data_IF_943860949007
#
_entry.id   IF_943860949007
#
_cell.length_a   1.000
_cell.length_b   1.000
_cell.length_c   1.000
_cell.angle_alpha   90.00
_cell.angle_beta   90.00
_cell.angle_gamma   90.00
#
_symmetry.space_group_name_H-M   'P 1'
#
loop_
_entity.id
_entity.type
_entity.pdbx_description
1 polymer ?
#
# COMPACT_ATOMS: atom_id res chain seq x y z
N UNK A 1 -36.22 30.47 -32.15
CA UNK A 1 -37.15 29.69 -30.82
C UNK A 1 -36.70 28.47 -31.09
N UNK A 2 -37.64 28.03 -32.05
CA UNK A 2 -37.85 26.46 -32.67
C UNK A 2 -36.74 25.45 -32.88
N UNK A 3 -35.73 26.18 -33.66
CA UNK A 3 -34.44 25.19 -33.45
C UNK A 3 -33.56 24.70 -31.96
N UNK A 4 -33.46 26.28 -31.17
CA UNK A 4 -32.48 25.36 -30.11
C UNK A 4 -33.95 25.14 -28.84
N UNK A 5 -35.09 24.92 -28.96
CA UNK A 5 -35.35 24.01 -28.63
C UNK A 5 -35.36 22.23 -28.92
N UNK A 6 -35.35 22.43 -29.91
CA UNK A 6 -34.69 20.42 -30.71
C UNK A 6 -33.87 20.25 -29.97
N UNK A 7 -32.89 20.67 -29.86
CA UNK A 7 -31.35 20.19 -29.58
C UNK A 7 -31.37 20.09 -28.47
N UNK A 8 -31.79 21.09 -27.56
CA UNK A 8 -32.22 20.97 -25.82
C UNK A 8 -32.76 19.05 -25.30
N UNK A 9 -34.17 19.13 -26.42
CA UNK A 9 -34.34 18.15 -26.26
C UNK A 9 -33.75 16.80 -26.75
N UNK A 10 -32.73 16.99 -28.16
CA UNK A 10 -32.06 15.74 -28.21
C UNK A 10 -30.66 15.59 -26.83
N UNK A 11 -30.21 16.58 -27.00
CA UNK A 11 -29.47 16.52 -25.61
C UNK A 11 -29.98 15.90 -24.39
N UNK A 12 -31.04 16.16 -23.99
CA UNK A 12 -32.01 15.89 -22.81
C UNK A 12 -31.90 14.31 -22.81
N UNK A 13 -32.50 13.72 -23.80
CA UNK A 13 -32.38 12.20 -24.31
C UNK A 13 -31.17 11.89 -24.61
N UNK A 14 -30.21 12.22 -25.53
CA UNK A 14 -28.82 11.62 -25.40
C UNK A 14 -28.05 11.57 -23.61
N UNK A 15 -28.43 12.45 -23.02
CA UNK A 15 -27.88 12.05 -21.33
C UNK A 15 -28.85 11.33 -20.65
N UNK A 16 -29.90 11.12 -20.96
CA UNK A 16 -31.17 10.17 -20.46
C UNK A 16 -30.42 8.31 -21.35
N UNK A 17 -30.02 8.08 -22.29
CA UNK A 17 -29.59 7.53 -22.83
C UNK A 17 -28.45 6.56 -21.98
N UNK A 18 -27.29 7.87 -21.81
CA UNK A 18 -26.21 7.59 -21.64
C UNK A 18 -26.36 7.51 -19.96
N UNK A 19 -26.86 7.64 -19.28
CA UNK A 19 -27.26 7.57 -17.69
C UNK A 19 -28.32 5.84 -17.70
N UNK A 20 -28.75 5.09 -18.22
CA UNK A 20 -29.62 4.44 -18.50
C UNK A 20 -27.93 3.18 -18.92
N UNK A 21 -27.15 3.30 -20.47
CA UNK A 21 -26.08 2.45 -20.60
C UNK A 21 -25.66 2.41 -19.39
N UNK A 22 -24.95 3.60 -18.56
CA UNK A 22 -24.24 3.44 -17.38
C UNK A 22 -24.53 2.41 -16.49
N UNK A 23 -26.00 2.39 -16.19
CA UNK A 23 -26.46 1.97 -14.85
C UNK A 23 -26.69 0.47 -15.58
N UNK A 24 -26.47 0.40 -16.66
CA UNK A 24 -27.18 -1.47 -17.19
C UNK A 24 -25.24 -2.07 -16.86
N UNK A 25 -24.02 -0.92 -17.38
CA UNK A 25 -23.28 -1.48 -17.18
C UNK A 25 -22.36 -1.82 -15.27
N UNK A 26 -23.46 -1.11 -14.97
CA UNK A 26 -22.99 -1.11 -12.84
C UNK A 26 -23.92 -2.45 -12.49
N UNK A 27 -24.86 -2.22 -12.97
CA UNK A 27 -25.97 -3.63 -12.96
C UNK A 27 -25.29 -4.97 -13.52
N UNK A 28 -24.54 -4.96 -14.65
CA UNK A 28 -24.25 -6.02 -15.39
C UNK A 28 -22.81 -6.56 -14.37
N UNK A 29 -21.84 -5.54 -14.26
CA UNK A 29 -20.57 -5.63 -13.29
C UNK A 29 -21.03 -6.46 -11.73
N UNK A 30 -22.24 -5.49 -11.35
CA UNK A 30 -22.80 -6.31 -9.97
C UNK A 30 -22.82 -7.83 -10.07
N UNK A 31 -24.06 -8.00 -10.96
CA UNK A 31 -23.97 -9.60 -11.45
C UNK A 31 -23.04 -10.39 -11.59
N UNK A 32 -22.19 -10.01 -12.13
CA UNK A 32 -21.16 -10.58 -12.24
C UNK A 32 -19.82 -11.01 -11.11
N UNK A 33 -20.28 -10.18 -10.37
CA UNK A 33 -19.46 -9.90 -8.92
C UNK A 33 -20.22 -10.83 -7.84
N UNK A 34 -21.57 -11.22 -7.93
CA UNK A 34 -22.61 -11.57 -7.38
C UNK A 34 -22.32 -12.97 -7.66
N UNK A 35 -22.93 -13.06 -9.05
CA UNK A 35 -22.79 -14.72 -9.55
C UNK A 35 -21.98 -15.40 -9.97
N UNK A 36 -20.39 -14.56 -10.25
CA UNK A 36 -19.86 -14.95 -10.74
C UNK A 36 -18.29 -15.73 -9.88
N UNK A 37 -19.05 -15.99 -8.49
CA UNK A 37 -18.31 -16.56 -7.21
C UNK A 37 -16.88 -15.30 -6.84
N UNK A 38 -16.72 -13.87 -7.54
CA UNK A 38 -15.87 -12.98 -6.79
C UNK A 38 -16.31 -12.41 -5.23
N UNK A 39 -17.46 -12.19 -4.88
CA UNK A 39 -17.78 -11.98 -3.97
C UNK A 39 -17.61 -12.57 -2.58
N UNK A 40 -17.58 -14.33 -2.96
CA UNK A 40 -16.69 -15.38 -1.84
C UNK A 40 -15.23 -15.12 -1.69
N UNK A 41 -14.58 -15.23 -3.14
CA UNK A 41 -13.43 -14.81 -3.20
C UNK A 41 -12.45 -13.52 -1.93
N UNK A 42 -13.52 -12.62 -2.50
CA UNK A 42 -12.74 -11.39 -2.05
C UNK A 42 -13.34 -11.53 -0.45
N UNK A 43 -14.41 -11.90 0.12
CA UNK A 43 -14.52 -12.32 1.11
C UNK A 43 -13.96 -13.14 2.46
N UNK A 44 -13.29 -14.27 1.10
CA UNK A 44 -12.18 -15.01 1.74
C UNK A 44 -10.57 -14.23 1.93
N UNK A 45 -10.45 -14.07 0.78
CA UNK A 45 -9.22 -12.77 0.88
C UNK A 45 -9.10 -12.05 2.57
N UNK A 46 -10.26 -11.10 2.41
CA UNK A 46 -10.35 -10.40 3.80
C UNK A 46 -10.24 -11.30 4.72
N UNK A 47 -10.83 -11.89 5.16
CA UNK A 47 -10.63 -13.34 6.40
C UNK A 47 -9.13 -13.66 6.42
N UNK A 48 -8.99 -13.68 5.79
CA UNK A 48 -7.40 -14.52 5.97
C UNK A 48 -6.51 -13.05 5.80
N UNK A 49 -6.55 -11.83 5.52
CA UNK A 49 -6.05 -10.95 5.96
C UNK A 49 -5.90 -10.19 7.01
N UNK A 50 -7.21 -10.56 7.43
CA UNK A 50 -7.65 -10.08 9.09
C UNK A 50 -6.94 -11.25 10.40
N UNK A 51 -7.20 -12.74 9.65
CA UNK A 51 -6.70 -13.60 10.59
C UNK A 51 -4.81 -13.53 10.52
N UNK A 52 -3.92 -13.06 9.41
CA UNK A 52 -2.63 -13.00 9.33
C UNK A 52 -2.18 -11.97 10.18
N UNK A 53 -3.16 -10.31 9.86
CA UNK A 53 -2.34 -9.15 10.98
C UNK A 53 -2.63 -9.82 12.23
N UNK A 54 -3.92 -10.29 12.70
CA UNK A 54 -4.30 -10.45 14.49
C UNK A 54 -2.81 -11.44 14.34
N UNK A 55 -2.70 -12.62 13.82
CA UNK A 55 -1.85 -13.56 14.67
C UNK A 55 -0.06 -13.19 14.35
N UNK A 56 0.33 -12.34 13.56
CA UNK A 56 1.44 -11.16 14.15
C UNK A 56 1.87 -10.93 14.78
N UNK A 57 2.76 -10.41 15.44
CA UNK A 57 3.22 -9.79 16.48
C UNK A 57 4.03 -8.49 16.23
N UNK A 58 5.03 -7.68 16.53
CA UNK A 58 5.97 -7.22 16.48
C UNK A 58 7.06 -7.24 15.72
N UNK A 59 7.11 -8.69 16.32
CA UNK A 59 8.64 -9.12 16.17
C UNK A 59 9.03 -9.77 14.73
N UNK A 60 7.49 -9.75 13.58
CA UNK A 60 7.62 -9.87 12.02
C UNK A 60 8.28 -8.48 11.24
N UNK A 61 8.39 -7.30 12.24
CA UNK A 61 8.27 -6.06 11.56
C UNK A 61 9.80 -5.51 11.75
N UNK A 62 10.67 -6.58 12.83
CA UNK A 62 12.12 -6.48 13.40
C UNK A 62 12.95 -6.92 12.33
N UNK A 63 13.92 -6.63 11.27
CA UNK A 63 14.84 -7.36 11.14
C UNK A 63 15.58 -8.08 11.43
N UNK A 64 15.86 -9.25 11.15
CA UNK A 64 17.31 -9.70 11.67
C UNK A 64 18.37 -9.12 11.78
N UNK A 65 18.73 -8.64 12.95
CA UNK A 65 20.02 -7.56 13.47
C UNK A 65 21.24 -8.50 13.44
N UNK A 66 22.42 -7.25 13.05
CA UNK A 66 23.44 -7.43 12.89
C UNK A 66 24.05 -7.96 15.16
N UNK A 67 24.69 -8.84 15.13
CA UNK A 67 25.15 -9.49 15.82
C UNK A 67 26.42 -8.92 16.26
N UNK A 68 26.65 -7.49 16.81
CA UNK A 68 28.02 -7.48 17.62
C UNK A 68 28.78 -8.12 18.76
N UNK A 69 29.61 -8.58 19.30
CA UNK A 69 30.44 -9.18 19.63
C UNK A 69 31.67 -8.25 20.15
N UNK A 70 31.49 -8.22 21.44
CA UNK A 70 32.35 -7.65 22.13
C UNK A 70 33.57 -8.45 22.80
N UNK A 71 34.89 -7.47 23.38
CA UNK A 71 35.73 -8.34 24.43
C UNK A 71 35.30 -7.48 25.73
N UNK A 72 35.71 -8.38 26.96
CA UNK A 72 35.27 -7.29 28.44
C UNK A 72 35.80 -6.06 28.67
N UNK A 73 36.97 -5.53 27.61
CA UNK A 73 36.88 -3.62 27.47
C UNK A 73 36.05 -3.09 26.32
N UNK A 74 35.00 -3.58 25.47
CA UNK A 74 34.64 -2.96 24.93
C UNK A 74 35.11 -2.55 23.68
N UNK A 75 36.06 -3.37 23.09
CA UNK A 75 36.44 -3.44 22.22
C UNK A 75 35.75 -4.89 20.86
N UNK A 76 35.24 -4.38 19.49
CA UNK A 76 34.43 -4.92 19.01
C UNK A 76 35.79 -5.91 18.72
N UNK A 77 35.22 -7.31 18.96
CA UNK A 77 35.92 -8.49 18.51
C UNK A 77 35.08 -9.13 16.60
N UNK A 78 34.06 -9.13 16.82
CA UNK A 78 33.70 -9.52 15.38
C UNK A 78 32.11 -9.19 15.46
N UNK A 79 31.72 -9.10 14.06
CA UNK A 79 30.32 -8.63 13.64
C UNK A 79 29.50 -9.95 12.65
N UNK A 80 28.74 -10.44 13.16
CA UNK A 80 27.77 -11.64 12.60
C UNK A 80 26.69 -10.64 12.15
N UNK A 81 26.66 -10.56 10.73
CA UNK A 81 25.66 -9.92 10.15
C UNK A 81 24.50 -10.99 9.69
N UNK A 82 23.21 -10.28 10.06
CA UNK A 82 22.29 -11.82 9.51
C UNK A 82 21.93 -10.94 7.51
N UNK A 83 20.79 -11.67 7.76
CA UNK A 83 20.36 -11.70 6.12
C UNK A 83 20.71 -10.17 5.59
N UNK A 84 20.18 -9.31 6.54
CA UNK A 84 20.54 -8.05 6.28
C UNK A 84 21.04 -6.93 7.82
N UNK A 85 22.59 -6.43 6.34
CA UNK A 85 22.70 -5.73 7.44
C UNK A 85 21.85 -4.48 7.70
N UNK A 86 21.53 -4.48 9.13
CA UNK A 86 20.48 -3.35 9.57
C UNK A 86 20.32 -3.47 11.16
N UNK A 87 20.59 -2.28 11.84
CA UNK A 87 20.20 -1.86 12.97
C UNK A 87 18.56 -1.79 13.44
N UNK A 88 17.70 -1.78 14.06
CA UNK A 88 16.52 -1.70 14.18
C UNK A 88 16.28 -0.04 14.67
N UNK A 89 15.99 1.14 13.97
CA UNK A 89 15.77 2.12 14.76
C UNK A 89 14.77 2.71 14.61
N UNK A 90 14.31 3.08 15.99
CA UNK A 90 12.79 3.57 16.77
C UNK A 90 12.68 4.65 16.27
N UNK A 91 11.41 4.97 15.79
CA UNK A 91 10.77 5.93 15.13
C UNK A 91 11.25 7.98 15.96
N UNK A 92 11.16 7.69 17.03
CA UNK A 92 11.78 8.96 17.71
C UNK A 92 13.42 9.22 17.35
N UNK A 93 14.15 8.21 17.35
CA UNK A 93 15.49 8.35 16.37
C UNK A 93 15.36 8.40 14.69
N UNK A 94 14.29 8.85 14.41
CA UNK A 94 14.23 8.58 12.83
C UNK A 94 14.24 10.78 12.74
N UNK A 95 15.21 10.88 11.78
CA UNK A 95 14.99 12.81 11.66
C UNK A 95 13.92 12.98 11.13
N UNK A 96 13.13 13.87 11.36
CA UNK A 96 11.60 14.52 11.04
C UNK A 96 11.94 14.85 9.65
N UNK A 97 12.83 15.27 9.17
CA UNK A 97 13.16 15.70 7.96
C UNK A 97 13.34 14.61 7.15
N UNK A 98 13.71 13.31 7.34
CA UNK A 98 13.62 12.18 6.16
C UNK A 98 12.52 11.64 6.36
N UNK A 99 11.80 11.67 7.60
CA UNK A 99 10.26 11.32 7.23
C UNK A 99 9.15 12.10 6.45
N UNK A 100 10.03 13.59 6.68
CA UNK A 100 8.68 14.04 5.86
C UNK A 100 9.52 14.04 4.65
N UNK A 101 10.52 13.48 4.37
CA UNK A 101 11.14 13.64 2.79
C UNK A 101 10.32 12.39 2.13
N UNK A 102 10.21 10.85 2.78
CA UNK A 102 9.55 9.95 2.74
C UNK A 102 8.23 10.14 1.95
N UNK A 103 7.46 10.92 3.27
CA UNK A 103 6.03 10.69 2.85
C UNK A 103 5.70 11.44 1.78
N UNK A 104 6.69 12.65 1.03
CA UNK A 104 6.47 13.58 0.04
C UNK A 104 6.68 12.67 -0.94
N UNK A 105 7.35 11.67 -1.15
CA UNK A 105 7.67 11.16 -2.24
C UNK A 105 6.62 9.82 -2.78
N UNK A 106 6.42 9.12 -1.51
CA UNK A 106 6.02 7.81 -1.52
C UNK A 106 4.36 7.80 -1.30
N UNK A 107 3.60 8.97 -0.20
CA UNK A 107 2.65 9.24 0.01
C UNK A 107 2.45 10.55 0.66
N UNK A 108 1.87 11.02 0.10
CA UNK A 108 1.53 12.90 0.20
C UNK A 108 0.45 13.16 1.59
N UNK A 109 -0.52 12.05 1.29
CA UNK A 109 -1.71 11.77 2.18
C UNK A 109 -1.31 11.02 3.05
N UNK A 110 -0.60 10.40 3.54
CA UNK A 110 -0.15 8.93 4.57
C UNK A 110 -1.02 9.59 5.62
N UNK A 111 -1.05 10.65 6.60
CA UNK A 111 -1.53 11.08 7.79
C UNK A 111 -3.28 11.19 7.85
N UNK A 112 -3.53 11.00 6.19
CA UNK A 112 -5.52 11.21 6.09
C UNK A 112 -5.88 10.19 5.59
N UNK A 113 -5.74 9.23 5.38
CA UNK A 113 -6.18 7.82 4.99
C UNK A 113 -5.96 6.69 5.95
N UNK A 114 -6.72 5.63 6.14
CA UNK A 114 -6.73 4.47 6.73
C UNK A 114 -5.90 3.54 5.86
N UNK A 115 -4.40 3.50 5.66
CA UNK A 115 -3.97 2.17 4.76
C UNK A 115 -4.28 2.48 3.22
N UNK A 116 -5.20 3.19 3.09
CA UNK A 116 -5.17 3.40 1.66
C UNK A 116 -5.87 4.34 0.84
N UNK A 117 -4.97 5.12 -0.02
CA UNK A 117 -5.95 6.41 -0.72
C UNK A 117 -6.44 5.97 -1.93
N UNK A 118 -7.67 6.00 -1.72
CA UNK A 118 -8.83 5.34 -2.88
C UNK A 118 -8.84 6.41 -4.26
N UNK A 119 -8.33 7.47 -4.03
CA UNK A 119 -7.96 8.52 -4.64
C UNK A 119 -6.58 8.84 -5.71
N UNK A 120 -5.89 8.06 -5.29
CA UNK A 120 -4.44 7.98 -5.78
C UNK A 120 -4.77 7.14 -6.58
N UNK A 121 -5.24 5.40 -6.00
CA UNK A 121 -5.52 4.54 -7.01
C UNK A 121 -6.36 4.72 -8.16
N UNK A 122 -7.09 5.83 -7.98
CA UNK A 122 -7.90 6.01 -9.43
C UNK A 122 -7.83 6.92 -9.84
N UNK A 123 -6.37 7.91 -9.86
CA UNK A 123 -5.96 8.91 -10.62
C UNK A 123 -4.23 7.66 -10.87
N UNK A 124 -3.61 7.07 -10.41
CA UNK A 124 -3.01 6.04 -11.30
C UNK A 124 -3.66 5.61 -12.47
N UNK A 125 -4.86 4.59 -12.16
CA UNK A 125 -5.71 3.75 -12.90
C UNK A 125 -6.14 4.96 -14.19
N UNK A 126 -6.25 5.73 -14.22
CA UNK A 126 -6.71 6.65 -14.88
C UNK A 126 -4.97 7.37 -16.16
N UNK A 127 -4.43 7.42 -15.24
CA UNK A 127 -2.89 7.44 -15.69
C UNK A 127 -2.62 6.91 -16.81
N UNK A 128 -2.44 5.68 -16.16
CA UNK A 128 -2.42 4.41 -17.14
C UNK A 128 -3.27 4.15 -18.08
N UNK A 129 -4.49 3.86 -18.15
CA UNK A 129 -5.41 4.22 -19.45
C UNK A 129 -4.78 5.28 -20.43
N UNK A 130 -4.94 6.32 -19.78
CA UNK A 130 -4.14 7.59 -20.84
C UNK A 130 -2.89 7.44 -21.56
N UNK A 131 -1.96 7.07 -20.83
CA UNK A 131 -0.56 6.72 -21.19
C UNK A 131 -0.25 5.63 -21.69
N UNK A 132 -1.29 4.72 -21.58
CA UNK A 132 -0.71 3.15 -22.23
C UNK A 132 0.08 2.66 -21.14
N UNK A 133 1.20 3.18 -19.92
CA UNK A 133 1.91 2.66 -19.10
C UNK A 133 1.77 2.85 -17.86
N UNK A 134 2.25 2.78 -17.09
CA UNK A 134 2.36 2.73 -15.12
C UNK A 134 3.51 4.22 -15.15
N UNK A 135 2.57 5.46 -15.08
CA UNK A 135 3.32 7.00 -14.79
C UNK A 135 3.31 7.59 -13.55
N UNK A 136 2.30 6.37 -12.69
CA UNK A 136 1.57 6.98 -11.41
C UNK A 136 2.18 6.23 -10.16
N UNK A 137 2.35 6.04 -9.23
CA UNK A 137 2.52 4.91 -8.35
C UNK A 137 0.73 5.33 -7.25
N UNK A 138 0.18 4.21 -7.07
CA UNK A 138 -1.29 4.05 -6.27
C UNK A 138 -0.94 3.69 -5.03
N UNK A 139 -0.33 2.67 -4.66
CA UNK A 139 0.27 2.47 -3.30
C UNK A 139 0.65 3.20 -2.51
N UNK A 140 0.10 2.97 -0.88
CA UNK A 140 0.60 4.00 0.24
C UNK A 140 1.67 3.28 0.88
N UNK A 141 2.04 3.67 1.67
CA UNK A 141 3.35 3.84 2.47
C UNK A 141 2.82 2.03 3.50
N UNK A 142 1.71 2.39 4.15
CA UNK A 142 1.14 0.99 4.64
C UNK A 142 0.58 -0.12 4.00
N UNK A 143 0.27 0.24 2.45
CA UNK A 143 0.31 -0.97 1.50
C UNK A 143 1.57 -1.39 0.79
N UNK A 144 2.94 -0.69 0.75
CA UNK A 144 3.61 -1.33 0.85
C UNK A 144 4.65 -2.19 2.03
N UNK A 145 4.54 -1.48 3.38
CA UNK A 145 4.70 -2.42 4.35
C UNK A 145 4.06 -3.80 4.30
N UNK A 146 2.59 -3.75 4.22
CA UNK A 146 1.89 -5.18 4.07
C UNK A 146 2.77 -6.02 3.05
N UNK A 147 2.75 -5.39 1.59
CA UNK A 147 3.54 -6.43 0.61
C UNK A 147 5.18 -6.80 1.45
N UNK A 148 5.94 -5.77 2.18
CA UNK A 148 6.86 -6.34 2.70
C UNK A 148 6.72 -7.59 3.55
N UNK A 149 5.94 -7.61 4.15
CA UNK A 149 6.42 -8.23 5.90
C UNK A 149 4.71 -9.78 5.40
N UNK A 150 4.05 -9.36 4.49
CA UNK A 150 3.04 -10.63 4.76
C UNK A 150 2.90 -11.48 3.02
N UNK A 151 3.45 -11.00 1.88
CA UNK A 151 2.87 -11.39 0.60
C UNK A 151 4.37 -11.44 0.05
N UNK A 152 4.23 -13.08 -0.54
CA UNK A 152 5.54 -13.42 -2.15
C UNK A 152 4.92 -12.58 -2.88
N UNK A 153 5.92 -12.00 -4.11
CA UNK A 153 5.77 -11.00 -5.36
C UNK A 153 4.09 -11.95 -6.63
N UNK A 154 3.57 -11.32 -6.47
CA UNK A 154 2.16 -11.87 -7.50
C UNK A 154 1.96 -10.73 -8.14
N UNK A 155 1.21 -10.75 -9.50
CA UNK A 155 0.50 -9.86 -10.71
C UNK A 155 -0.93 -10.12 -10.55
N UNK A 156 -1.46 -10.98 -9.71
CA UNK A 156 -2.98 -11.23 -9.73
C UNK A 156 -4.05 -10.32 -9.35
N UNK A 157 -5.17 -9.85 -9.56
CA UNK A 157 -5.97 -9.09 -8.97
C UNK A 157 -6.24 -9.38 -7.48
N UNK A 158 -6.39 -10.66 -6.73
CA UNK A 158 -6.24 -11.25 -5.68
C UNK A 158 -5.10 -10.51 -4.61
N UNK A 159 -3.74 -10.77 -5.53
CA UNK A 159 -2.65 -10.32 -4.70
C UNK A 159 -2.99 -8.70 -4.29
N UNK A 160 -3.54 -7.73 -4.97
CA UNK A 160 -3.84 -6.27 -5.29
C UNK A 160 -5.20 -5.87 -3.65
N UNK A 161 -6.26 -7.03 -3.69
CA UNK A 161 -7.46 -7.04 -2.68
C UNK A 161 -6.55 -7.84 -1.62
N UNK A 162 -5.57 -8.43 -1.45
CA UNK A 162 -5.21 -8.67 -0.18
C UNK A 162 -4.00 -7.22 0.54
N UNK A 163 -3.75 -6.98 -0.33
CA UNK A 163 -2.49 -5.69 -0.31
C UNK A 163 -3.62 -4.70 0.54
N UNK A 164 -4.55 -4.40 -0.22
CA UNK A 164 -5.64 -3.73 0.50
C UNK A 164 -5.99 -4.04 1.79
N UNK A 165 -6.85 -4.83 2.03
CA UNK A 165 -7.28 -5.38 3.08
C UNK A 165 -5.97 -5.54 4.27
N UNK A 166 -4.65 -6.23 3.71
CA UNK A 166 -4.14 -6.14 4.83
C UNK A 166 -3.20 -4.73 5.28
N UNK A 167 -3.00 -3.98 4.67
CA UNK A 167 -3.04 -2.60 4.69
C UNK A 167 -4.27 -1.94 5.28
N UNK A 168 -5.08 -2.00 5.72
CA UNK A 168 -6.75 -1.34 6.47
C UNK A 168 -6.32 -2.11 7.75
N UNK A 169 -6.04 -3.26 7.82
CA UNK A 169 -6.25 -4.30 9.37
C UNK A 169 -4.65 -3.30 10.17
N UNK A 170 -3.72 -3.11 9.77
CA UNK A 170 -2.18 -3.04 9.59
C UNK A 170 -2.89 -1.33 10.95
N UNK A 171 -3.35 -0.33 10.03
CA UNK A 171 -3.73 1.31 10.67
C UNK A 171 -5.01 1.31 11.90
N UNK A 172 -5.60 -0.18 11.77
CA UNK A 172 -6.42 -0.62 12.87
C UNK A 172 -5.49 -0.98 14.23
N UNK A 173 -4.70 -1.81 13.55
CA UNK A 173 -3.62 -1.77 14.73
C UNK A 173 -2.50 -1.38 15.14
N UNK A 174 -1.86 -0.43 14.51
CA UNK A 174 -1.02 0.36 14.87
C UNK A 174 -0.98 2.01 14.51
N UNK A 175 -0.55 2.61 14.94
CA UNK A 175 -0.27 3.61 14.75
C UNK A 175 0.44 4.21 13.86
N UNK A 176 0.32 5.66 12.88
CA UNK A 176 1.37 6.21 12.07
C UNK A 176 2.77 6.23 11.91
N UNK A 177 2.87 6.54 13.38
CA UNK A 177 4.55 6.68 13.81
C UNK A 177 4.75 4.60 13.73
N UNK A 178 4.12 4.10 14.27
CA UNK A 178 4.90 2.54 13.92
C UNK A 178 4.72 2.38 13.08
N UNK A 179 3.57 2.41 11.76
CA UNK A 179 3.83 2.00 10.24
C UNK A 179 4.83 2.64 9.74
N UNK A 180 5.09 4.12 10.03
CA UNK A 180 6.40 4.35 9.84
C UNK A 180 7.61 4.13 9.93
N UNK A 181 8.03 3.88 11.27
CA UNK A 181 8.89 3.00 11.75
C UNK A 181 9.50 1.45 11.26
N UNK A 182 8.37 0.50 11.48
CA UNK A 182 8.16 -0.39 10.40
C UNK A 182 8.52 -0.42 9.19
N UNK A 183 7.88 0.36 8.35
CA UNK A 183 8.67 0.88 6.77
C UNK A 183 9.25 1.14 6.86
N UNK A 184 10.34 2.10 7.82
CA UNK A 184 11.60 2.67 7.35
C UNK A 184 12.64 1.40 8.02
N UNK A 185 12.21 0.56 8.33
CA UNK A 185 13.65 -0.56 8.80
C UNK A 185 13.03 -1.63 7.77
N UNK A 186 12.40 -2.00 7.44
CA UNK A 186 12.41 -2.93 6.24
C UNK A 186 12.27 -2.47 4.48
N UNK A 187 12.58 -1.39 4.44
CA UNK A 187 11.96 -1.31 3.04
C UNK A 187 13.75 -1.43 1.97
N UNK A 188 13.87 -1.53 0.98
CA UNK A 188 15.14 -1.61 0.00
C UNK A 188 15.06 0.12 -0.11
N UNK A 189 16.35 0.10 -0.17
CA UNK A 189 17.23 1.68 -0.36
C UNK A 189 17.49 1.66 -1.20
N UNK A 190 18.56 0.43 -2.23
CA UNK A 190 19.07 0.60 -3.55
C UNK A 190 20.38 -0.81 -2.95
N UNK A 191 21.29 -0.85 -3.51
CA UNK A 191 22.96 -1.18 -3.27
C UNK A 191 23.08 -2.36 -2.53
N UNK A 192 22.18 -3.23 -2.31
CA UNK A 192 21.77 -4.18 -1.09
C UNK A 192 21.69 -3.58 0.67
N UNK A 193 20.87 -2.16 0.62
CA UNK A 193 20.27 -1.93 1.77
C UNK A 193 19.48 -1.99 2.51
N UNK A 194 18.98 -2.25 2.87
CA UNK A 194 17.74 -3.12 4.01
C UNK A 194 17.76 -1.70 5.34
N UNK A 195 16.59 -1.32 5.20
CA UNK A 195 16.09 -0.48 6.45
C UNK A 195 17.32 1.26 6.10
N UNK A 196 16.68 1.97 7.09
CA UNK A 196 17.23 3.16 7.17
C UNK A 196 18.79 3.35 7.65
N UNK A 197 18.98 2.68 8.92
CA UNK A 197 19.96 2.68 9.49
C UNK A 197 21.21 1.98 8.37
N UNK A 198 21.07 0.85 7.74
CA UNK A 198 22.24 0.43 6.38
C UNK A 198 22.43 1.66 5.29
N UNK A 199 21.02 2.33 4.83
CA UNK A 199 21.28 3.29 4.38
C UNK A 199 22.00 4.76 4.23
N UNK A 200 21.90 4.89 5.99
CA UNK A 200 22.40 6.12 6.23
C UNK A 200 24.19 5.70 6.57
N UNK A 201 24.66 4.15 6.67
CA UNK A 201 26.09 4.29 7.16
C UNK A 201 26.86 4.59 5.91
#
# INVERSE_FOLDING_TARGET
>A
AKKKRKKQHRFFWFVIKLQIVLMLLVLGAAGVYFFGGYADEVQQIRKEAIQEVADSDESLFVPSQTCSVYDTNGNLISERKGDKDAQYVKYEDIPKSFVTAIISIEDKKFYRHNGVDFKAIMRAVKARLQAGRVTQGGSTITMQLAKLMYMEQSKTWQYKVKQIFLAMELEKRYSKEKILEFYLNNIYFANGYYGIDAACR
#
